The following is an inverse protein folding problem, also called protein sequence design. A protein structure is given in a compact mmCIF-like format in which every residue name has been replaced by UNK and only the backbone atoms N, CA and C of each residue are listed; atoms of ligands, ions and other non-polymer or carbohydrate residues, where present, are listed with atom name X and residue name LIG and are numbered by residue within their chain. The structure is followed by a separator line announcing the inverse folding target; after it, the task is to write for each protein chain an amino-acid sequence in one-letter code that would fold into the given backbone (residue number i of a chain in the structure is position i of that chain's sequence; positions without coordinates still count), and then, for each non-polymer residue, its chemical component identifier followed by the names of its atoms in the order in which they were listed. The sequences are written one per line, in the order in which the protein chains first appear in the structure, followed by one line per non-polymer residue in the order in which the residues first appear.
data_IF_945112753239
#
_entry.id   IF_945112753239
#
_cell.length_a   1.000
_cell.length_b   1.000
_cell.length_c   1.000
_cell.angle_alpha   90.00
_cell.angle_beta   90.00
_cell.angle_gamma   90.00
#
_symmetry.space_group_name_H-M   'P 1'
#
loop_
_entity.id
_entity.type
_entity.pdbx_description
1 polymer ?
#
# COMPACT_ATOMS: atom_id res chain seq x y z
N UNK A 1 7.92 -10.23 24.57
CA UNK A 1 7.73 -10.51 23.20
C UNK A 1 7.22 -12.03 23.21
N UNK A 2 6.50 -12.48 22.42
CA UNK A 2 6.23 -14.16 22.39
C UNK A 2 7.05 -14.40 21.31
N UNK A 3 8.28 -14.90 21.25
CA UNK A 3 9.31 -15.10 19.97
C UNK A 3 8.69 -16.47 19.28
N UNK A 4 7.87 -16.45 17.94
CA UNK A 4 7.54 -17.83 17.42
C UNK A 4 9.08 -18.31 16.93
N UNK A 5 9.43 -19.31 16.65
CA UNK A 5 10.39 -19.63 16.33
C UNK A 5 9.83 -19.66 14.94
N UNK A 6 10.47 -19.27 13.64
CA UNK A 6 10.74 -20.13 12.11
C UNK A 6 11.38 -21.05 11.88
N UNK A 7 10.21 -22.09 11.76
CA UNK A 7 11.31 -23.18 11.46
C UNK A 7 11.65 -23.17 9.98
N UNK A 8 12.85 -23.36 9.28
CA UNK A 8 13.31 -23.06 7.88
C UNK A 8 12.99 -25.01 7.48
N UNK A 9 11.70 -24.73 6.61
CA UNK A 9 11.38 -25.82 6.20
C UNK A 9 12.51 -26.25 4.92
N UNK A 10 12.95 -25.57 3.98
CA UNK A 10 14.04 -26.27 3.18
C UNK A 10 14.68 -25.10 2.90
N UNK A 11 16.44 -24.93 2.69
CA UNK A 11 17.34 -24.07 1.98
C UNK A 11 18.48 -25.07 1.28
N UNK A 12 18.79 -24.14 0.13
CA UNK A 12 19.84 -25.02 -0.55
C UNK A 12 21.35 -24.07 -0.18
N UNK A 13 22.35 -24.84 0.15
CA UNK A 13 23.54 -24.03 0.39
C UNK A 13 24.03 -24.82 -1.08
N UNK A 14 24.90 -23.88 -1.31
CA UNK A 14 26.07 -24.29 -3.01
C UNK A 14 27.16 -24.00 -1.88
N UNK A 15 28.34 -24.60 -2.31
CA UNK A 15 29.59 -24.51 -1.53
C UNK A 15 30.63 -23.70 -2.89
N UNK A 16 31.13 -22.79 -2.53
CA UNK A 16 31.94 -22.12 -3.79
C UNK A 16 33.46 -23.02 -3.93
N UNK A 17 34.22 -23.18 -4.97
CA UNK A 17 35.15 -23.98 -5.37
C UNK A 17 36.04 -22.74 -4.34
N UNK A 18 36.16 -21.63 -4.16
CA UNK A 18 36.83 -20.59 -3.57
C UNK A 18 36.85 -20.08 -2.49
N UNK A 19 36.99 -20.01 -1.24
CA UNK A 19 36.08 -19.15 0.14
C UNK A 19 36.40 -18.17 -0.51
N UNK A 20 34.85 -17.49 -0.15
CA UNK A 20 34.74 -15.57 -0.78
C UNK A 20 34.17 -14.95 0.37
N UNK A 21 34.89 -13.85 1.15
CA UNK A 21 34.60 -13.24 2.03
C UNK A 21 33.30 -12.59 1.84
N UNK A 22 32.41 -12.77 2.71
CA UNK A 22 30.92 -11.89 2.77
C UNK A 22 30.60 -11.22 3.89
N UNK A 23 30.72 -10.48 4.03
CA UNK A 23 30.24 -8.78 4.79
C UNK A 23 28.78 -9.03 4.72
N UNK A 24 28.40 -9.60 6.24
CA UNK A 24 26.82 -9.21 6.53
C UNK A 24 26.90 -8.42 7.21
N UNK A 25 26.03 -6.90 7.54
CA UNK A 25 25.61 -6.19 8.25
C UNK A 25 24.48 -6.37 9.09
N UNK A 26 24.20 -6.23 10.16
CA UNK A 26 23.12 -6.35 11.10
C UNK A 26 22.81 -4.54 11.44
N UNK A 27 21.30 -4.06 10.73
CA UNK A 27 21.21 -3.22 10.65
C UNK A 27 19.94 -3.03 12.20
N UNK A 28 20.05 -2.20 13.39
CA UNK A 28 19.40 -1.61 14.02
C UNK A 28 17.74 -1.41 13.74
N UNK A 29 17.64 -0.98 12.75
CA UNK A 29 16.34 0.29 11.83
C UNK A 29 16.27 0.06 10.24
N UNK A 30 15.66 0.88 9.96
CA UNK A 30 14.85 0.90 8.50
C UNK A 30 15.52 2.44 8.17
N UNK A 31 16.67 1.94 7.24
CA UNK A 31 17.74 3.08 6.90
C UNK A 31 18.28 2.36 5.25
N UNK A 32 18.44 3.71 3.95
CA UNK A 32 18.88 2.70 3.37
C UNK A 32 20.28 2.92 2.89
N UNK A 33 21.00 2.20 2.99
CA UNK A 33 22.49 2.03 2.35
C UNK A 33 22.88 2.24 1.47
N UNK A 34 24.11 2.51 0.76
CA UNK A 34 24.80 2.48 -0.51
C UNK A 34 25.76 1.16 -0.62
N UNK A 35 25.11 0.41 -0.98
CA UNK A 35 26.13 -1.20 -1.02
C UNK A 35 26.72 -0.63 -2.88
N UNK A 36 28.44 -0.49 -3.31
CA UNK A 36 29.26 -0.68 -4.08
C UNK A 36 28.82 0.63 -4.89
N UNK A 37 29.86 0.73 -5.84
CA UNK A 37 29.94 1.24 -7.05
C UNK A 37 28.83 1.21 -8.03
N UNK A 38 28.11 -0.08 -7.64
CA UNK A 38 27.46 -0.27 -8.79
C UNK A 38 25.37 0.46 -8.18
N UNK A 39 25.51 1.54 -7.78
CA UNK A 39 24.45 2.29 -7.08
C UNK A 39 23.21 1.40 -7.00
N UNK A 40 23.52 0.18 -6.71
CA UNK A 40 21.97 -0.25 -6.42
C UNK A 40 21.48 0.16 -5.17
N UNK A 41 20.15 0.96 -5.64
CA UNK A 41 19.40 1.22 -4.09
C UNK A 41 18.48 0.16 -4.11
N UNK A 42 18.57 -0.24 -2.58
CA UNK A 42 17.67 -1.31 -2.25
C UNK A 42 16.63 -0.57 -1.21
N UNK A 43 15.51 -0.62 -0.96
CA UNK A 43 14.68 0.09 -0.59
C UNK A 43 13.38 -1.37 0.21
N UNK A 44 12.98 -1.17 1.07
CA UNK A 44 12.22 -2.09 1.84
C UNK A 44 10.68 -1.54 0.90
N UNK A 45 10.10 -3.32 0.69
CA UNK A 45 8.57 -2.86 0.02
C UNK A 45 7.72 -2.46 1.20
N UNK A 46 7.31 -1.61 0.95
CA UNK A 46 5.73 -1.46 1.55
C UNK A 46 4.62 -2.39 1.19
N UNK A 47 4.59 -2.45 -0.19
CA UNK A 47 3.52 -3.83 -0.55
C UNK A 47 4.33 -4.62 -1.24
N UNK A 48 4.00 -5.67 -1.13
CA UNK A 48 4.08 -6.86 -1.80
C UNK A 48 2.48 -7.16 -2.72
N UNK A 49 3.03 -7.44 -4.08
CA UNK A 49 1.53 -8.18 -5.09
C UNK A 49 2.23 -9.71 -5.35
N UNK A 50 1.22 -10.73 -4.52
CA UNK A 50 1.54 -12.20 -4.84
C UNK A 50 0.76 -12.46 -6.13
N UNK A 51 0.65 -13.42 -6.60
CA UNK A 51 0.91 -14.11 -7.73
C UNK A 51 -0.60 -14.07 -8.73
N UNK A 52 -1.46 -14.25 -7.81
CA UNK A 52 -2.56 -13.29 -8.02
C UNK A 52 -3.52 -12.61 -7.95
N UNK A 53 -2.78 -11.44 -7.83
CA UNK A 53 -2.58 -9.68 -8.27
C UNK A 53 -3.35 -9.43 -6.76
N UNK A 54 -3.22 -9.69 -6.35
CA UNK A 54 -3.56 -9.56 -4.62
C UNK A 54 -2.75 -8.86 -4.24
N UNK A 55 -2.68 -7.62 -3.45
CA UNK A 55 -1.62 -6.73 -2.79
C UNK A 55 -1.86 -6.44 -1.03
N UNK A 56 -0.70 -6.59 -0.45
CA UNK A 56 -0.43 -6.82 0.97
C UNK A 56 0.33 -5.59 0.97
N UNK A 57 -0.18 -4.56 1.89
CA UNK A 57 0.66 -3.63 2.62
C UNK A 57 1.29 -4.47 3.63
N UNK A 58 2.88 -4.49 3.47
CA UNK A 58 3.52 -4.59 4.83
C UNK A 58 4.16 -3.50 5.82
N UNK A 59 4.11 -2.27 4.94
CA UNK A 59 4.59 -1.55 6.19
C UNK A 59 3.31 -0.07 5.57
N UNK A 60 2.78 0.31 7.09
CA UNK A 60 1.55 1.01 7.39
C UNK A 60 2.64 2.53 7.94
N UNK A 61 4.06 2.59 7.67
CA UNK A 61 4.36 4.08 7.85
C UNK A 61 3.69 4.75 6.35
N UNK A 62 3.62 6.36 6.94
CA UNK A 62 3.18 7.42 6.46
C UNK A 62 1.34 7.22 6.31
N UNK A 63 0.53 6.69 6.75
CA UNK A 63 -0.52 6.39 6.71
C UNK A 63 -0.73 6.99 7.98
N UNK A 64 -1.96 7.99 7.72
CA UNK A 64 -2.17 8.59 8.46
C UNK A 64 -2.55 8.11 10.35
N UNK A 65 -2.08 8.39 11.28
CA UNK A 65 -2.30 8.10 12.81
C UNK A 65 -3.76 8.15 12.93
N UNK A 66 -4.00 6.63 13.58
CA UNK A 66 -5.49 6.53 14.15
C UNK A 66 -6.54 6.37 12.73
N UNK A 67 -6.22 6.60 11.23
CA UNK A 67 -7.20 6.52 10.47
C UNK A 67 -7.49 4.79 10.98
N UNK A 68 -8.77 5.02 10.07
CA UNK A 68 -9.47 3.53 9.59
C UNK A 68 -8.59 2.94 8.34
N UNK A 69 -8.05 2.01 8.32
CA UNK A 69 -7.59 0.69 7.90
C UNK A 69 -8.60 0.06 6.79
N UNK A 70 -8.37 0.15 5.38
CA UNK A 70 -9.09 -0.88 4.74
C UNK A 70 -9.32 -2.41 4.99
N UNK A 71 -10.53 -2.77 5.04
CA UNK A 71 -10.83 -4.07 5.44
C UNK A 71 -10.55 -4.90 3.87
N UNK A 72 -10.57 -6.68 3.82
CA UNK A 72 -11.09 -7.46 2.84
C UNK A 72 -9.29 -7.22 1.59
N UNK A 73 -9.59 -8.00 0.56
CA UNK A 73 -8.27 -8.14 -0.59
C UNK A 73 -8.22 -6.42 -1.32
N UNK A 74 -7.27 -6.37 -1.63
CA UNK A 74 -6.52 -5.07 -2.03
C UNK A 74 -6.47 -5.63 -4.03
N UNK A 75 -6.52 -5.29 -4.46
CA UNK A 75 -6.40 -5.51 -5.87
C UNK A 75 -6.20 -4.30 -6.70
N UNK A 76 -5.41 -4.55 -7.42
CA UNK A 76 -4.77 -2.74 -8.57
C UNK A 76 -6.05 -3.11 -9.36
N UNK A 77 -7.13 -2.24 -9.69
CA UNK A 77 -8.12 -1.45 -10.78
C UNK A 77 -7.69 -1.00 -11.51
N UNK A 78 -7.50 -1.58 -13.70
CA UNK A 78 -7.35 -0.56 -14.24
C UNK A 78 -8.16 -0.41 -15.16
N UNK A 79 -7.85 0.30 -16.61
CA UNK A 79 -8.74 0.06 -17.89
C UNK A 79 -10.34 0.82 -17.34
N UNK A 80 -10.95 -0.27 -18.00
CA UNK A 80 -12.70 0.40 -17.97
C UNK A 80 -13.00 -0.26 -16.68
N UNK A 81 -12.78 -0.95 -15.85
CA UNK A 81 -13.00 -1.81 -14.30
C UNK A 81 -12.96 -0.56 -13.62
N UNK A 82 -11.72 -0.07 -13.41
CA UNK A 82 -11.55 1.12 -12.78
C UNK A 82 -11.95 2.79 -12.88
N UNK A 83 -12.39 2.87 -14.58
CA UNK A 83 -12.95 3.93 -14.58
C UNK A 83 -14.66 4.00 -14.32
N UNK A 84 -15.69 2.46 -14.61
CA UNK A 84 -16.56 2.42 -14.20
C UNK A 84 -16.70 2.40 -13.04
N UNK A 85 -16.00 2.05 -12.13
CA UNK A 85 -16.11 2.18 -10.69
C UNK A 85 -15.93 3.57 -10.33
N UNK A 86 -14.68 4.10 -10.36
CA UNK A 86 -14.52 5.26 -10.09
C UNK A 86 -15.89 6.42 -10.41
N UNK A 87 -16.55 6.05 -11.60
CA UNK A 87 -17.39 6.68 -12.37
C UNK A 87 -18.97 6.58 -11.16
N UNK A 88 -18.98 5.31 -10.47
CA UNK A 88 -20.02 5.25 -9.72
C UNK A 88 -19.89 6.04 -8.35
N UNK A 89 -18.06 5.69 -7.80
CA UNK A 89 -17.69 7.13 -6.61
C UNK A 89 -18.38 8.18 -6.35
N UNK A 90 -17.76 8.61 -7.61
CA UNK A 90 -18.62 10.38 -8.01
C UNK A 90 -19.39 10.19 -7.78
N UNK A 91 -20.53 9.68 -8.16
CA UNK A 91 -22.31 9.47 -8.15
C UNK A 91 -22.30 10.00 -6.67
N UNK A 92 -21.67 8.63 -6.00
CA UNK A 92 -22.03 8.28 -4.57
C UNK A 92 -21.66 10.01 -4.05
N UNK A 93 -20.19 9.96 -4.00
CA UNK A 93 -19.92 11.58 -2.97
C UNK A 93 -20.48 12.74 -3.18
N UNK A 94 -21.07 12.81 -4.51
CA UNK A 94 -21.79 13.78 -5.07
C UNK A 94 -23.51 13.53 -4.01
N UNK A 95 -24.23 12.39 -4.17
CA UNK A 95 -24.99 11.98 -3.42
C UNK A 95 -24.80 12.67 -1.81
N UNK A 96 -23.86 12.34 -1.31
CA UNK A 96 -23.61 12.23 0.45
C UNK A 96 -23.27 14.04 0.55
N UNK A 97 -22.78 14.69 -0.46
CA UNK A 97 -22.86 15.89 0.04
C UNK A 97 -24.02 16.63 -0.60
N UNK A 98 -25.12 15.94 -1.28
CA UNK A 98 -26.28 16.87 -1.41
C UNK A 98 -26.92 16.48 -0.07
N UNK A 99 -27.14 15.15 0.64
CA UNK A 99 -27.58 14.75 1.36
C UNK A 99 -27.05 15.43 3.04
N UNK A 100 -25.63 16.10 3.53
CA UNK A 100 -25.52 16.63 4.20
C UNK A 100 -24.38 17.70 4.05
N UNK A 101 -24.97 18.78 3.84
CA UNK A 101 -24.65 20.22 3.75
C UNK A 101 -23.21 20.72 4.62
N UNK A 102 -23.67 20.01 6.26
CA UNK A 102 -22.07 20.49 7.31
C UNK A 102 -21.08 19.41 6.45
N UNK A 103 -20.94 18.63 5.69
CA UNK A 103 -19.91 18.39 4.72
C UNK A 103 -19.24 19.29 3.64
N UNK A 104 -19.42 20.74 3.76
CA UNK A 104 -19.36 21.83 3.05
C UNK A 104 -17.94 22.08 3.11
N UNK A 105 -16.85 21.97 2.25
CA UNK A 105 -15.30 22.00 2.55
C UNK A 105 -14.74 20.97 2.68
N UNK A 106 -15.47 20.01 3.26
CA UNK A 106 -14.58 18.49 2.96
C UNK A 106 -15.02 17.86 1.94
N UNK A 107 -13.53 17.07 1.81
CA UNK A 107 -13.84 15.92 1.00
C UNK A 107 -13.85 14.43 1.38
N UNK A 108 -14.85 13.82 0.27
CA UNK A 108 -15.28 12.39 0.94
C UNK A 108 -13.84 11.61 0.20
N UNK A 109 -13.32 10.77 1.22
CA UNK A 109 -12.37 9.92 1.13
C UNK A 109 -13.04 8.82 1.21
N UNK A 110 -12.29 7.61 0.46
CA UNK A 110 -12.21 6.09 0.51
C UNK A 110 -11.46 5.37 1.60
N UNK A 111 -11.98 4.77 2.27
CA UNK A 111 -10.65 3.99 3.06
C UNK A 111 -10.09 2.94 2.50
N UNK A 112 -11.12 2.15 1.83
CA UNK A 112 -10.59 1.31 0.67
C UNK A 112 -10.78 1.97 -0.29
N UNK A 113 -9.84 2.63 -1.26
CA UNK A 113 -9.84 3.14 -2.69
C UNK A 113 -10.63 2.02 -3.56
N UNK A 114 -11.46 2.90 -4.85
CA UNK A 114 -12.16 1.98 -5.94
C UNK A 114 -10.48 1.25 -6.60
N UNK A 115 -9.01 2.47 -6.55
CA UNK A 115 -8.06 1.73 -7.32
C UNK A 115 -7.67 0.38 -7.13
N UNK A 116 -8.03 -0.07 -5.96
CA UNK A 116 -7.65 -0.95 -4.68
C UNK A 116 -8.84 -2.09 -4.64
N UNK A 117 -9.43 -2.14 -5.56
CA UNK A 117 -10.80 -2.42 -5.55
C UNK A 117 -12.01 -2.45 -4.23
N UNK A 118 -11.92 -1.40 -3.76
CA UNK A 118 -12.42 -0.75 -2.55
C UNK A 118 -14.17 -0.71 -3.25
N UNK A 119 -15.01 -0.92 -2.25
CA UNK A 119 -16.19 -0.44 -3.12
C UNK A 119 -16.45 0.92 -3.22
N UNK A 120 -17.47 1.21 -4.22
CA UNK A 120 -17.25 2.43 -4.66
C UNK A 120 -18.50 3.48 -3.92
N UNK A 121 -19.54 2.45 -3.34
CA UNK A 121 -21.09 2.92 -2.92
C UNK A 121 -21.17 2.67 -1.64
N UNK A 122 -20.50 1.98 -0.84
CA UNK A 122 -20.64 1.36 0.17
C UNK A 122 -20.26 2.68 1.51
N UNK A 123 -21.10 3.18 2.48
CA UNK A 123 -20.87 4.18 3.30
C UNK A 123 -19.98 4.46 4.22
N UNK A 124 -20.07 2.89 5.12
CA UNK A 124 -18.99 2.73 5.76
C UNK A 124 -17.42 2.63 5.06
N UNK A 125 -17.25 2.59 4.03
CA UNK A 125 -15.83 3.69 3.41
C UNK A 125 -15.55 4.31 2.80
N UNK A 126 -16.63 5.31 3.22
CA UNK A 126 -16.57 6.77 2.95
C UNK A 126 -16.43 7.34 4.44
N UNK A 127 -14.91 8.49 4.72
CA UNK A 127 -15.06 9.89 5.52
C UNK A 127 -14.61 10.67 4.88
N UNK A 128 -15.52 11.78 5.74
CA UNK A 128 -15.47 13.33 5.51
C UNK A 128 -13.93 13.90 6.16
N UNK A 129 -13.25 14.48 4.85
CA UNK A 129 -11.60 14.83 5.14
C UNK A 129 -11.69 15.98 5.33
N UNK A 130 -10.95 16.98 6.12
CA UNK A 130 -10.51 17.98 5.29
C UNK A 130 -9.32 18.00 4.47
N UNK A 131 -9.35 18.73 3.15
CA UNK A 131 -8.10 19.02 1.95
C UNK A 131 -6.94 18.27 2.27
N UNK A 132 -6.62 18.73 3.65
CA UNK A 132 -4.58 18.25 3.97
C UNK A 132 -5.17 17.17 5.02
N UNK A 133 -5.95 17.10 5.25
CA UNK A 133 -6.06 15.15 5.91
C UNK A 133 -5.78 14.07 4.81
N UNK A 134 -7.42 14.40 3.84
CA UNK A 134 -7.27 14.06 2.53
C UNK A 134 -5.95 13.64 1.90
N UNK A 135 -5.15 14.97 1.58
CA UNK A 135 -3.69 14.51 1.27
C UNK A 135 -2.82 13.50 1.44
N UNK A 136 -2.87 13.55 2.93
CA UNK A 136 -1.62 12.41 3.79
C UNK A 136 -2.65 10.98 3.22
N UNK A 137 -3.56 10.67 3.09
CA UNK A 137 -4.06 9.58 2.66
C UNK A 137 -3.84 9.09 1.01
N UNK A 138 -4.02 10.43 0.16
CA UNK A 138 -3.59 10.35 -0.69
C UNK A 138 -2.36 10.02 -1.52
N UNK A 139 -1.28 10.48 -0.52
CA UNK A 139 0.24 10.49 -0.94
C UNK A 139 0.20 8.97 -0.68
N UNK A 140 -0.26 8.10 0.15
CA UNK A 140 0.08 7.03 1.09
C UNK A 140 -0.15 6.08 0.06
N UNK A 141 -1.56 6.06 -0.37
CA UNK A 141 -2.20 5.56 -1.68
C UNK A 141 -1.25 5.23 -3.04
N UNK A 142 -0.68 6.60 -3.11
CA UNK A 142 -0.41 6.85 -4.68
C UNK A 142 1.56 5.77 -4.39
N UNK A 143 2.06 6.17 -3.51
CA UNK A 143 3.00 5.58 -3.14
C UNK A 143 2.98 3.62 -3.17
N UNK A 144 2.24 3.38 -2.95
CA UNK A 144 1.62 1.90 -2.53
C UNK A 144 1.37 1.39 -4.32
N UNK A 145 0.97 2.47 -4.75
CA UNK A 145 0.42 2.07 -6.40
C UNK A 145 1.31 1.96 -7.28
N UNK A 146 2.23 2.99 -7.19
CA UNK A 146 3.92 2.96 -7.63
C UNK A 146 4.32 1.66 -7.18
N UNK A 147 4.26 0.86 -6.34
CA UNK A 147 5.10 0.15 -5.71
C UNK A 147 4.59 -1.03 -6.31
N UNK A 148 3.26 -1.07 -6.33
CA UNK A 148 2.92 -2.00 -6.83
C UNK A 148 3.07 -2.45 -7.87
N UNK A 149 2.99 -1.81 -8.83
CA UNK A 149 2.99 -1.10 -10.43
C UNK A 149 4.30 -1.67 -11.20
N UNK A 150 5.08 -1.67 -10.20
CA UNK A 150 6.63 -1.59 -10.47
C UNK A 150 7.01 -3.26 -10.49
N UNK A 151 6.63 -3.68 -9.44
CA UNK A 151 5.98 -5.39 -9.26
C UNK A 151 5.34 -6.09 -10.09
N UNK A 152 4.28 -5.48 -10.88
CA UNK A 152 3.59 -6.20 -11.66
C UNK A 152 4.30 -5.81 -13.42
N UNK A 153 5.21 -5.28 -13.90
CA UNK A 153 5.95 -4.85 -14.70
C UNK A 153 7.23 -6.43 -14.83
#
# INVERSE_FOLDING_TARGET
MNGEDLVIVKFFIEETAESVSVYNFQVEDYHTYFVGECAVWVHNAECIVRKNGEIEITDWEGYPKGGPKPDGKLKLLEGEEYTKARKSANSENAQIHRQNPELKGKQIHEVHPVKFSGSPTNHSNKIALTQSEHAKYTKFWKRIQAQAKNQMK
#
